data_IF_518840430709
#
_entry.id   IF_518840430709
#
_cell.length_a   1.000
_cell.length_b   1.000
_cell.length_c   1.000
_cell.angle_alpha   90.00
_cell.angle_beta   90.00
_cell.angle_gamma   90.00
#
_symmetry.space_group_name_H-M   'P 1'
#
loop_
_entity.id
_entity.type
_entity.pdbx_description
1 polymer ?
#
# COMPACT_ATOMS: atom_id res chain seq x y z
N UNK A 1 -46.74 12.05 -3.50
CA UNK A 1 -45.33 11.31 -4.48
C UNK A 1 -44.36 12.13 -4.84
N UNK A 2 -43.22 12.84 -3.60
CA UNK A 2 -42.45 13.50 -3.73
C UNK A 2 -41.08 13.07 -4.43
N UNK A 3 -40.76 12.60 -5.51
CA UNK A 3 -39.29 12.61 -5.84
C UNK A 3 -38.14 13.19 -5.29
N UNK A 4 -37.17 12.88 -4.59
CA UNK A 4 -36.01 13.27 -3.95
C UNK A 4 -35.06 13.41 -5.24
N UNK A 5 -35.14 14.37 -6.33
CA UNK A 5 -34.29 14.69 -7.02
C UNK A 5 -33.15 15.32 -6.69
N UNK A 6 -31.79 14.31 -6.52
CA UNK A 6 -30.77 14.51 -5.96
C UNK A 6 -29.80 15.13 -7.19
N UNK A 7 -29.98 16.33 -6.67
CA UNK A 7 -28.96 17.23 -7.54
C UNK A 7 -27.18 17.15 -7.79
N UNK A 8 -27.02 16.60 -8.75
CA UNK A 8 -25.60 16.12 -9.33
C UNK A 8 -25.13 18.04 -9.55
N UNK A 9 -24.28 18.06 -8.63
CA UNK A 9 -23.48 19.82 -8.50
C UNK A 9 -22.78 19.63 -9.49
N UNK A 10 -22.48 21.10 -10.33
CA UNK A 10 -21.69 20.84 -11.35
C UNK A 10 -20.39 20.72 -11.29
N UNK A 11 -19.76 19.92 -11.56
CA UNK A 11 -18.38 19.99 -11.66
C UNK A 11 -17.73 21.00 -12.58
N UNK A 12 -18.20 22.05 -12.52
CA UNK A 12 -17.74 23.01 -13.48
C UNK A 12 -16.13 24.03 -13.32
N UNK A 13 -16.26 24.08 -11.69
CA UNK A 13 -14.74 24.49 -11.31
C UNK A 13 -14.06 23.36 -10.90
N UNK A 14 -12.90 23.12 -11.95
CA UNK A 14 -12.05 22.34 -11.20
C UNK A 14 -11.23 22.80 -10.47
N UNK A 15 -11.02 21.60 -9.19
CA UNK A 15 -10.65 21.85 -7.82
C UNK A 15 -9.08 22.65 -8.16
N UNK A 16 -8.83 23.65 -7.36
CA UNK A 16 -7.31 24.64 -7.23
C UNK A 16 -6.29 23.65 -7.12
N UNK A 17 -6.53 21.75 -6.62
CA UNK A 17 -5.13 21.78 -6.56
C UNK A 17 -4.91 20.73 -8.27
N UNK A 18 -5.62 21.08 -9.53
CA UNK A 18 -5.69 20.66 -10.64
C UNK A 18 -5.09 21.58 -11.40
N UNK A 19 -4.92 22.75 -11.00
CA UNK A 19 -4.02 24.32 -11.11
C UNK A 19 -2.59 24.31 -10.44
N UNK A 20 -2.03 23.49 -9.83
CA UNK A 20 -1.25 23.79 -8.69
C UNK A 20 0.09 23.70 -10.33
N UNK A 21 1.03 24.67 -10.68
CA UNK A 21 1.83 24.75 -11.13
C UNK A 21 2.98 23.50 -11.33
N UNK A 22 2.47 22.69 -12.60
CA UNK A 22 3.51 21.53 -12.83
C UNK A 22 4.63 21.89 -11.97
N UNK A 23 5.33 20.81 -11.43
CA UNK A 23 6.90 20.65 -11.30
C UNK A 23 7.75 20.99 -12.34
N UNK A 24 8.73 22.10 -11.91
CA UNK A 24 9.64 22.33 -13.03
C UNK A 24 9.68 21.27 -14.04
N UNK A 25 9.80 21.31 -15.54
CA UNK A 25 9.25 20.70 -16.90
C UNK A 25 10.69 19.65 -16.45
N UNK A 26 12.11 19.64 -15.93
CA UNK A 26 12.66 18.46 -15.21
C UNK A 26 12.55 17.85 -14.31
N UNK A 27 11.42 17.76 -13.33
CA UNK A 27 10.69 16.98 -12.42
C UNK A 27 11.40 15.22 -12.60
N UNK A 28 11.29 14.28 -11.79
CA UNK A 28 10.78 13.64 -12.15
C UNK A 28 9.68 12.99 -12.36
N UNK A 29 8.73 13.49 -11.86
CA UNK A 29 7.70 13.28 -12.09
C UNK A 29 7.10 13.36 -13.66
N UNK A 30 7.30 14.49 -14.12
CA UNK A 30 7.16 15.07 -14.97
C UNK A 30 7.84 14.36 -16.38
N UNK A 31 8.36 13.84 -15.98
CA UNK A 31 9.33 12.74 -17.16
C UNK A 31 8.63 11.06 -16.87
N UNK A 32 8.07 11.04 -15.65
CA UNK A 32 7.31 9.63 -15.57
C UNK A 32 6.04 9.58 -16.76
N UNK A 33 5.88 10.78 -15.79
CA UNK A 33 4.43 11.20 -16.71
C UNK A 33 4.54 11.29 -18.50
N UNK A 34 5.84 11.75 -19.19
CA UNK A 34 5.97 11.93 -19.82
C UNK A 34 6.23 10.24 -21.05
N UNK A 35 6.62 9.39 -19.85
CA UNK A 35 6.98 8.15 -20.33
C UNK A 35 5.98 7.31 -20.29
N UNK A 36 5.24 7.64 -19.43
CA UNK A 36 3.60 6.76 -19.60
C UNK A 36 2.55 7.18 -20.64
N UNK A 37 2.92 8.51 -20.90
CA UNK A 37 1.84 8.85 -22.20
C UNK A 37 2.43 8.33 -23.54
N UNK A 38 3.90 8.12 -23.57
CA UNK A 38 4.10 7.54 -24.53
C UNK A 38 4.03 6.21 -24.79
N UNK A 39 3.64 5.06 -23.67
CA UNK A 39 2.99 3.88 -23.70
C UNK A 39 1.77 4.12 -23.82
N UNK A 40 0.99 5.13 -23.92
CA UNK A 40 -0.35 5.07 -23.66
C UNK A 40 -0.87 5.24 -25.21
N UNK A 41 -0.18 6.13 -26.12
CA UNK A 41 -0.65 6.35 -27.39
C UNK A 41 -1.09 5.33 -28.41
N UNK A 42 -1.31 4.00 -27.75
CA UNK A 42 -1.40 2.77 -28.82
C UNK A 42 -3.16 2.67 -29.11
N UNK A 43 -4.04 1.72 -30.04
CA UNK A 43 -4.81 1.48 -29.96
C UNK A 43 -5.44 0.55 -28.85
N UNK A 44 -4.45 0.03 -27.79
CA UNK A 44 -5.39 -1.11 -27.12
C UNK A 44 -6.13 -0.10 -25.73
N UNK A 45 -6.44 -1.11 -24.83
CA UNK A 45 -7.03 -0.88 -24.06
C UNK A 45 -5.95 -0.51 -22.93
N UNK A 46 -6.50 0.71 -22.70
CA UNK A 46 -5.64 1.61 -21.15
C UNK A 46 -5.07 0.79 -20.04
N UNK A 47 -5.67 0.03 -19.58
CA UNK A 47 -5.52 -1.29 -18.81
C UNK A 47 -4.00 -1.80 -18.98
N UNK A 48 -4.47 -2.51 -20.12
CA UNK A 48 -2.59 -3.28 -20.83
C UNK A 48 -1.59 -2.34 -20.74
N UNK A 49 -1.84 -1.48 -21.02
CA UNK A 49 -0.39 -0.45 -21.68
C UNK A 49 0.06 0.08 -20.77
N UNK A 50 -0.98 -0.01 -19.41
CA UNK A 50 -1.11 0.24 -17.87
C UNK A 50 0.25 -0.58 -16.76
N UNK A 51 -0.32 -1.69 -17.52
CA UNK A 51 0.56 -3.35 -16.69
C UNK A 51 1.36 -3.39 -17.47
N UNK A 52 1.57 -3.42 -18.96
CA UNK A 52 3.07 -3.08 -19.36
C UNK A 52 4.21 -1.61 -19.08
N UNK A 53 3.10 -0.77 -18.72
CA UNK A 53 3.99 -0.25 -18.16
C UNK A 53 5.04 -0.16 -16.77
N UNK A 54 3.82 -0.83 -15.88
CA UNK A 54 4.93 -1.62 -14.68
C UNK A 54 6.29 -2.01 -14.95
N UNK A 55 6.22 -2.46 -15.65
CA UNK A 55 7.83 -3.15 -16.24
C UNK A 55 8.86 -2.55 -17.13
N UNK A 56 8.22 -1.32 -16.95
CA UNK A 56 9.33 -0.78 -17.89
C UNK A 56 10.46 -0.34 -17.38
N UNK A 57 11.37 -0.20 -18.12
CA UNK A 57 13.10 0.20 -17.49
C UNK A 57 13.04 0.85 -16.15
N UNK A 58 12.36 2.06 -16.61
CA UNK A 58 12.20 3.42 -15.39
C UNK A 58 11.30 2.84 -14.23
N UNK A 59 11.87 3.02 -13.08
CA UNK A 59 11.07 2.05 -12.27
C UNK A 59 9.97 3.41 -12.06
N UNK A 60 10.00 4.86 -11.84
CA UNK A 60 9.30 5.75 -12.01
C UNK A 60 8.09 5.63 -12.90
N UNK A 61 8.34 5.33 -13.99
CA UNK A 61 7.44 4.83 -15.39
C UNK A 61 6.01 3.47 -14.20
N UNK A 62 7.27 2.56 -13.82
CA UNK A 62 5.93 1.79 -13.54
C UNK A 62 5.58 2.28 -11.94
N UNK A 63 6.16 2.98 -11.19
CA UNK A 63 5.58 3.38 -9.92
C UNK A 63 4.25 4.79 -10.40
N UNK A 64 4.45 5.16 -11.49
CA UNK A 64 3.09 5.93 -11.79
C UNK A 64 1.92 5.31 -12.49
N UNK A 65 2.65 3.75 -13.69
CA UNK A 65 1.83 3.03 -14.05
C UNK A 65 0.59 2.21 -12.90
N UNK A 66 1.18 1.76 -11.97
CA UNK A 66 0.55 0.85 -10.75
C UNK A 66 -0.19 2.18 -9.96
N UNK A 67 0.04 3.11 -9.43
CA UNK A 67 -0.98 4.27 -8.96
C UNK A 67 -1.78 4.69 -9.93
N UNK A 68 -2.36 4.35 -11.14
CA UNK A 68 -2.80 4.86 -11.75
C UNK A 68 -3.89 3.82 -11.53
N UNK A 69 -3.21 2.64 -11.78
CA UNK A 69 -4.24 0.99 -11.62
C UNK A 69 -4.98 1.52 -10.43
N UNK A 70 -4.20 1.88 -9.74
CA UNK A 70 -4.91 1.68 -8.43
C UNK A 70 -5.80 2.47 -8.27
N UNK A 71 -5.84 3.78 -9.08
CA UNK A 71 -6.82 5.10 -9.24
C UNK A 71 -8.06 4.19 -10.02
N UNK A 72 -7.92 3.79 -11.28
CA UNK A 72 -8.74 2.83 -11.53
C UNK A 72 -10.06 1.44 -10.95
N UNK A 73 -9.41 1.45 -9.96
CA UNK A 73 -10.01 0.52 -9.11
C UNK A 73 -9.20 -0.93 -9.09
N UNK A 74 -7.89 -0.60 -10.16
CA UNK A 74 -7.18 -2.35 -10.25
C UNK A 74 -5.81 -2.46 -9.21
N UNK A 75 -6.63 -2.83 -8.05
CA UNK A 75 -5.62 -3.73 -6.83
C UNK A 75 -4.62 -4.77 -6.91
N UNK A 76 -5.44 -5.00 -7.80
CA UNK A 76 -4.56 -6.67 -8.09
C UNK A 76 -3.19 -6.62 -8.58
N UNK A 77 -2.72 -5.26 -8.98
CA UNK A 77 -1.27 -5.27 -9.41
C UNK A 77 -0.61 -5.01 -8.68
N UNK A 78 -0.51 -4.66 -7.43
CA UNK A 78 -0.06 -4.32 -5.97
C UNK A 78 0.59 -6.04 -5.32
N UNK A 79 -0.19 -7.15 -5.45
CA UNK A 79 0.55 -7.97 -4.94
C UNK A 79 0.57 -9.10 -5.69
N UNK A 80 0.84 -10.58 -4.90
CA UNK A 80 1.48 -11.79 -5.83
C UNK A 80 2.82 -11.39 -6.44
N UNK A 81 3.61 -12.41 -6.77
CA UNK A 81 4.88 -12.64 -7.38
C UNK A 81 5.50 -11.62 -7.81
N UNK A 82 4.65 -10.91 -9.14
CA UNK A 82 5.00 -9.92 -9.58
C UNK A 82 4.55 -8.38 -9.29
N UNK A 83 3.55 -8.54 -8.44
CA UNK A 83 3.38 -7.03 -7.86
C UNK A 83 4.34 -6.34 -7.73
N UNK A 84 3.68 -4.97 -7.35
CA UNK A 84 4.61 -3.68 -6.79
C UNK A 84 4.96 -3.76 -5.94
N UNK A 85 4.76 -4.22 -4.85
CA UNK A 85 5.53 -4.83 -3.46
C UNK A 85 6.44 -5.64 -3.68
N UNK A 86 6.23 -6.47 -4.61
CA UNK A 86 7.44 -7.68 -4.94
C UNK A 86 8.43 -7.01 -5.62
N UNK A 87 7.81 -6.18 -6.54
CA UNK A 87 9.28 -5.61 -7.47
C UNK A 87 10.87 -4.95 -6.65
N UNK A 88 12.08 -5.60 -6.90
CA UNK A 88 12.85 -4.52 -6.09
C UNK A 88 12.97 -3.38 -6.76
N UNK A 89 12.85 -3.30 -7.38
CA UNK A 89 12.96 -1.65 -8.61
C UNK A 89 12.21 -0.59 -7.98
N UNK A 90 11.17 -1.46 -7.31
CA UNK A 90 10.61 -0.17 -6.69
C UNK A 90 11.14 -0.42 -5.47
N UNK A 91 11.51 -0.06 -4.95
CA UNK A 91 12.04 0.07 -3.34
C UNK A 91 11.99 1.51 -2.82
N UNK A 92 12.56 2.61 -3.88
CA UNK A 92 12.69 4.20 -3.64
C UNK A 92 10.84 4.31 -3.23
N UNK A 93 9.70 3.83 -3.82
CA UNK A 93 8.12 4.11 -4.79
C UNK A 93 7.81 3.41 -3.01
N UNK A 94 7.55 2.13 -2.56
CA UNK A 94 6.96 1.31 -2.05
C UNK A 94 6.60 2.47 -0.42
N UNK A 95 7.30 3.35 -0.10
CA UNK A 95 6.53 4.00 0.62
C UNK A 95 4.88 4.96 0.00
N UNK A 96 5.27 5.51 -1.40
CA UNK A 96 4.30 5.59 -1.87
C UNK A 96 3.61 5.41 -2.34
N UNK A 97 3.15 3.68 -2.61
CA UNK A 97 2.55 2.85 -3.07
C UNK A 97 1.81 2.25 -1.71
N UNK A 98 2.41 2.37 -0.18
CA UNK A 98 2.25 1.98 0.71
C UNK A 98 0.99 3.19 0.90
N UNK A 99 1.55 4.12 1.51
CA UNK A 99 0.32 5.36 1.50
C UNK A 99 -0.68 5.54 0.66
N UNK A 100 -0.48 5.32 -0.56
CA UNK A 100 -2.00 5.41 -1.65
C UNK A 100 -2.57 3.73 -1.52
N UNK A 101 -1.77 2.72 -1.09
CA UNK A 101 -3.02 1.56 -0.47
C UNK A 101 -3.62 2.02 0.48
N UNK A 102 -3.06 2.70 1.62
CA UNK A 102 -3.90 2.98 2.60
C UNK A 102 -5.32 3.93 2.88
N UNK A 103 -4.70 4.66 1.64
CA UNK A 103 -5.76 5.83 1.30
C UNK A 103 -6.53 5.64 0.41
N UNK A 104 -6.37 4.66 0.11
CA UNK A 104 -7.97 3.84 -0.78
C UNK A 104 -8.45 2.68 -0.40
N UNK A 105 -7.84 1.81 1.15
CA UNK A 105 -8.95 1.46 2.33
C UNK A 105 -9.63 2.89 2.76
N UNK A 106 -8.95 3.41 3.48
CA UNK A 106 -9.72 4.71 4.18
C UNK A 106 -11.02 5.31 3.11
N UNK A 107 -11.10 5.16 2.63
CA UNK A 107 -11.92 5.78 1.38
C UNK A 107 -13.29 5.09 1.77
N UNK A 108 -13.90 3.99 2.39
CA UNK A 108 -14.60 3.24 2.82
C UNK A 108 -14.73 1.72 2.64
N UNK A 109 -16.09 1.32 3.03
CA UNK A 109 -16.02 0.04 3.36
C UNK A 109 -15.99 -0.93 1.85
N UNK A 110 -16.50 -0.39 0.96
CA UNK A 110 -16.72 -0.75 -1.00
C UNK A 110 -15.23 -0.80 -1.30
N UNK A 111 -14.41 0.44 -1.10
CA UNK A 111 -13.03 0.27 -1.38
C UNK A 111 -11.69 -0.61 -0.41
N UNK A 112 -12.03 -0.99 0.70
CA UNK A 112 -11.56 -1.61 1.65
C UNK A 112 -11.79 -3.01 0.67
N UNK A 113 -13.06 -3.39 0.86
CA UNK A 113 -13.80 -5.12 0.54
C UNK A 113 -12.90 -5.41 -1.31
N UNK A 114 -13.01 -4.42 -2.18
CA UNK A 114 -12.37 -4.43 -3.19
C UNK A 114 -10.80 -4.72 -2.99
N UNK A 115 -9.97 -3.97 -2.47
CA UNK A 115 -8.52 -4.44 -1.74
C UNK A 115 -8.31 -5.79 -1.41
N UNK A 116 -9.11 -5.92 -0.21
CA UNK A 116 -9.25 -7.61 0.54
C UNK A 116 -9.70 -8.45 -0.85
N UNK A 117 -10.61 -8.63 -1.55
CA UNK A 117 -10.72 -9.13 -2.71
C UNK A 117 -9.21 -9.50 -3.74
N UNK A 118 -8.79 -8.50 -3.83
CA UNK A 118 -7.33 -8.25 -4.58
C UNK A 118 -6.58 -9.39 -4.14
N UNK A 119 -6.53 -9.11 -2.83
CA UNK A 119 -5.34 -9.81 -1.94
C UNK A 119 -5.56 -11.18 -2.02
N UNK A 120 -6.92 -11.80 -2.02
CA UNK A 120 -7.60 -12.74 -1.87
C UNK A 120 -7.12 -13.90 -3.13
N UNK A 121 -7.16 -12.81 -4.16
CA UNK A 121 -7.45 -13.14 -5.37
C UNK A 121 -5.42 -13.85 -6.14
N UNK A 122 -4.83 -12.70 -5.55
CA UNK A 122 -3.56 -12.66 -5.82
C UNK A 122 -2.48 -13.78 -4.46
N UNK A 123 -2.59 -13.65 -3.56
CA UNK A 123 -2.04 -14.11 -2.41
C UNK A 123 -3.14 -14.64 -1.19
N UNK A 124 -4.04 -15.70 -1.71
CA UNK A 124 -5.16 -16.40 -1.13
C UNK A 124 -4.85 -17.13 0.42
N UNK A 125 -3.07 -17.45 0.57
CA UNK A 125 -2.66 -18.06 1.41
C UNK A 125 -2.35 -17.08 2.26
N UNK A 126 -2.21 -15.85 2.08
CA UNK A 126 -1.58 -15.02 3.24
C UNK A 126 -2.37 -13.64 3.18
N UNK A 127 -3.60 -13.65 2.54
CA UNK A 127 -4.76 -12.51 2.25
C UNK A 127 -4.82 -11.98 3.90
N UNK A 128 -4.64 -12.31 5.01
CA UNK A 128 -5.03 -12.05 6.43
C UNK A 128 -4.06 -11.22 6.95
N UNK A 129 -2.51 -11.71 6.56
CA UNK A 129 -1.80 -10.54 6.87
C UNK A 129 -1.19 -9.81 5.86
N UNK A 130 -1.15 -9.64 5.30
CA UNK A 130 -1.01 -8.67 3.73
C UNK A 130 -2.42 -7.64 4.03
N UNK A 131 -3.57 -8.24 4.45
CA UNK A 131 -4.66 -6.83 4.54
C UNK A 131 -4.67 -6.19 5.99
N UNK A 132 -3.94 -7.24 6.79
CA UNK A 132 -4.00 -6.38 8.17
C UNK A 132 -2.91 -5.51 8.70
N UNK A 133 -1.45 -6.04 7.56
CA UNK A 133 -0.26 -4.56 7.42
C UNK A 133 -0.87 -3.60 6.92
N UNK A 134 -1.88 -3.36 5.99
CA UNK A 134 -2.34 -2.41 5.48
C UNK A 134 -3.68 -1.01 6.37
N UNK A 135 -3.76 -2.27 7.35
CA UNK A 135 -4.91 -1.20 8.70
C UNK A 135 -3.77 -0.42 9.52
N UNK A 136 -2.88 -0.41 9.12
CA UNK A 136 -1.89 0.21 10.44
C UNK A 136 -1.81 -0.34 11.74
N UNK A 137 -1.03 0.22 12.64
CA UNK A 137 -1.37 -0.19 14.28
C UNK A 137 -1.24 1.24 15.28
N UNK A 138 -2.58 0.97 16.54
CA UNK A 138 -2.47 1.71 17.28
C UNK A 138 -1.50 1.41 18.44
N UNK A 139 -1.15 2.69 19.63
CA UNK A 139 -0.14 2.44 20.36
C UNK A 139 -0.38 0.97 21.69
N UNK A 140 -1.92 0.43 21.42
CA UNK A 140 -2.38 -0.07 22.36
C UNK A 140 -2.13 -2.02 21.64
N UNK A 141 -2.42 -1.79 20.47
CA UNK A 141 -2.16 -3.26 19.71
C UNK A 141 -0.83 -3.06 19.57
N UNK A 142 0.20 -1.99 19.32
CA UNK A 142 1.50 -2.33 19.67
C UNK A 142 1.87 -2.49 20.89
N UNK A 143 1.22 -2.65 22.20
CA UNK A 143 1.70 -2.90 23.36
C UNK A 143 0.87 -4.30 23.58
N UNK A 144 0.06 -4.64 22.95
CA UNK A 144 -0.21 -5.92 22.86
C UNK A 144 0.51 -6.84 22.32
N UNK A 145 1.18 -7.03 21.48
CA UNK A 145 1.90 -7.84 20.82
C UNK A 145 2.21 -7.22 18.91
N UNK A 146 1.55 -6.62 18.94
CA UNK A 146 1.68 -6.35 17.36
C UNK A 146 2.97 -5.55 16.38
N UNK A 147 3.74 -5.27 17.83
CA UNK A 147 5.30 -4.58 17.76
C UNK A 147 6.15 -6.23 18.06
N UNK A 148 5.62 -6.80 18.54
CA UNK A 148 6.71 -8.03 18.19
C UNK A 148 6.13 -9.16 16.15
N UNK A 149 4.70 -9.06 16.04
CA UNK A 149 4.41 -9.57 15.06
C UNK A 149 5.49 -8.53 13.77
N UNK A 150 5.20 -7.48 13.77
CA UNK A 150 5.84 -6.22 12.85
C UNK A 150 7.30 -6.61 12.33
N UNK A 151 7.91 -7.04 14.02
CA UNK A 151 9.30 -7.62 13.65
C UNK A 151 9.30 -8.82 12.96
N UNK A 152 8.37 -9.94 13.47
CA UNK A 152 8.67 -11.10 12.29
C UNK A 152 8.51 -11.00 11.69
N UNK A 153 7.64 -10.40 10.94
CA UNK A 153 7.11 -10.33 9.20
C UNK A 153 8.42 -9.76 8.66
N UNK A 154 9.40 -9.22 9.21
CA UNK A 154 10.54 -8.51 8.26
C UNK A 154 11.63 -10.23 7.89
N UNK A 155 11.07 -11.23 8.16
CA UNK A 155 11.66 -12.52 7.80
C UNK A 155 11.00 -13.08 6.72
N UNK A 156 9.73 -12.80 6.88
CA UNK A 156 8.66 -13.88 5.99
C UNK A 156 9.47 -14.16 4.73
N UNK A 157 8.99 -15.25 4.20
CA UNK A 157 9.34 -15.79 2.59
C UNK A 157 8.64 -14.59 1.73
N UNK A 158 7.74 -14.12 1.70
CA UNK A 158 6.55 -13.07 1.31
C UNK A 158 7.28 -11.51 1.33
N UNK A 159 8.19 -11.33 -0.11
CA UNK A 159 8.77 -9.94 -0.17
C UNK A 159 7.35 -8.68 -0.12
N UNK A 160 6.00 -8.76 -0.40
CA UNK A 160 5.10 -8.13 -0.10
C UNK A 160 4.96 -7.85 1.37
N UNK A 161 4.82 -9.01 2.43
CA UNK A 161 4.50 -9.05 4.15
C UNK A 161 5.75 -8.37 4.42
N UNK A 162 7.01 -8.34 4.03
CA UNK A 162 8.43 -7.78 4.11
C UNK A 162 8.25 -6.23 3.86
N UNK A 163 7.89 -6.11 3.07
CA UNK A 163 7.50 -4.60 2.28
C UNK A 163 6.38 -3.92 3.59
N UNK A 164 5.47 -4.59 3.28
CA UNK A 164 4.52 -3.83 4.42
C UNK A 164 4.55 -3.42 5.99
N UNK A 165 5.38 -4.78 6.46
CA UNK A 165 5.64 -4.66 7.83
C UNK A 165 6.97 -3.51 7.72
N UNK A 166 8.12 -3.38 7.04
CA UNK A 166 8.94 -2.36 7.04
C UNK A 166 8.45 -0.76 7.05
N UNK A 167 7.23 -0.60 6.31
CA UNK A 167 6.86 0.51 5.71
C UNK A 167 6.07 0.71 7.54
N UNK A 168 5.12 0.02 8.09
CA UNK A 168 4.41 -0.02 9.35
C UNK A 168 6.15 0.69 10.09
N UNK A 169 6.68 0.04 10.28
CA UNK A 169 7.80 0.44 11.39
C UNK A 169 8.59 1.85 10.65
N UNK A 170 8.84 2.09 9.79
CA UNK A 170 9.35 3.25 9.05
C UNK A 170 8.15 4.08 9.47
N UNK A 171 6.83 4.00 9.70
CA UNK A 171 5.77 5.01 10.10
C UNK A 171 5.49 5.12 11.60
N UNK A 172 5.50 4.18 12.14
CA UNK A 172 5.54 4.22 13.43
C UNK A 172 6.74 4.75 14.48
N UNK A 173 8.44 4.30 13.98
CA UNK A 173 9.79 4.69 14.28
C UNK A 173 10.01 6.61 13.99
N UNK A 174 9.97 6.53 12.91
CA UNK A 174 10.45 7.45 11.90
C UNK A 174 11.81 7.20 10.66
N UNK A 175 11.96 5.98 11.15
CA UNK A 175 12.89 4.99 10.74
C UNK A 175 13.13 3.65 10.26
N UNK A 176 13.87 3.15 8.77
CA UNK A 176 14.09 1.61 8.56
C UNK A 176 15.15 0.98 9.15
N UNK A 177 16.21 1.50 9.65
CA UNK A 177 17.34 1.14 10.26
C UNK A 177 18.07 0.18 8.97
N UNK A 178 18.46 0.56 8.65
CA UNK A 178 18.70 -0.08 7.02
C UNK A 178 18.45 -1.20 6.29
N UNK A 179 17.00 -1.56 7.00
CA UNK A 179 16.47 -2.68 6.56
C UNK A 179 16.40 -2.86 5.21
N UNK A 180 16.03 -3.54 4.79
CA UNK A 180 15.78 -3.70 3.05
C UNK A 180 15.49 -4.92 2.59
N UNK A 181 13.45 -4.79 2.52
CA UNK A 181 12.64 -5.84 2.27
C UNK A 181 12.96 -6.70 0.60
N UNK A 182 13.88 -6.02 -0.03
CA UNK A 182 14.30 -6.90 -1.57
C UNK A 182 15.55 -7.77 -0.98
N UNK A 183 16.24 -7.80 -0.21
CA UNK A 183 17.17 -8.64 0.46
C UNK A 183 16.45 -10.24 0.61
N UNK A 184 16.54 -11.07 -0.45
CA UNK A 184 16.13 -12.48 -0.43
C UNK A 184 16.77 -13.42 0.63
N UNK A 185 17.96 -13.22 1.15
CA UNK A 185 18.59 -13.65 2.12
C UNK A 185 18.13 -13.66 3.19
N UNK A 186 17.58 -14.55 3.83
CA UNK A 186 17.62 -14.64 5.39
C UNK A 186 18.54 -14.10 6.20
N UNK A 187 19.98 -14.84 5.64
CA UNK A 187 20.75 -14.67 7.06
C UNK A 187 21.90 -12.89 6.46
N UNK A 188 21.21 -12.35 5.82
CA UNK A 188 21.83 -11.16 5.49
C UNK A 188 20.39 -9.93 5.78
N UNK A 189 19.45 -10.92 6.20
CA UNK A 189 17.46 -9.79 7.26
C UNK A 189 18.06 -9.42 8.05
N UNK A 190 18.35 -10.79 8.78
CA UNK A 190 18.45 -11.15 9.84
C UNK A 190 19.47 -10.51 10.86
N UNK A 191 20.57 -9.77 10.22
CA UNK A 191 21.50 -8.81 10.66
C UNK A 191 20.52 -7.00 10.89
N UNK A 192 19.70 -6.75 10.32
CA UNK A 192 19.37 -5.86 10.31
C UNK A 192 17.98 -5.61 11.10
N UNK A 193 17.34 -7.18 11.03
CA UNK A 193 16.25 -7.94 12.40
C UNK A 193 16.67 -7.45 13.75
N UNK A 194 17.95 -7.44 13.75
CA UNK A 194 18.70 -7.65 15.56
C UNK A 194 18.54 -6.40 15.83
N UNK A 195 18.56 -5.06 14.88
CA UNK A 195 18.35 -3.28 15.30
C UNK A 195 16.94 -3.41 15.72
N UNK A 196 15.92 -3.85 15.14
CA UNK A 196 14.57 -4.22 15.53
C UNK A 196 14.35 -4.91 16.64
N UNK A 197 14.83 -6.02 16.87
CA UNK A 197 14.44 -6.81 18.03
C UNK A 197 15.14 -5.82 19.44
N UNK A 198 16.54 -4.98 19.07
CA UNK A 198 16.69 -4.39 20.23
C UNK A 198 15.78 -2.56 20.13
N UNK A 199 15.20 -2.58 19.18
CA UNK A 199 13.72 -1.39 19.56
C UNK A 199 12.90 -2.17 20.15
N UNK A 200 12.56 -3.08 19.84
CA UNK A 200 11.10 -4.05 20.35
C UNK A 200 11.96 -3.95 21.84
N UNK A 201 12.77 -4.98 22.50
CA UNK A 201 13.00 -4.98 23.56
C UNK A 201 13.03 -3.81 24.79
N UNK A 202 13.34 -2.56 23.79
CA UNK A 202 13.44 -1.36 24.82
C UNK A 202 12.05 -0.64 24.63
N UNK A 203 10.90 -1.48 23.98
CA UNK A 203 9.55 -0.72 24.12
C UNK A 203 9.44 0.86 23.00
N UNK A 204 9.99 0.87 21.78
CA UNK A 204 10.86 1.97 20.78
C UNK A 204 9.90 1.96 20.02
N UNK A 205 8.92 0.61 19.72
CA UNK A 205 8.14 0.96 18.42
C UNK A 205 7.05 1.20 18.88
N UNK A 206 6.58 2.44 18.69
CA UNK A 206 5.14 2.97 19.55
C UNK A 206 5.69 4.84 18.59
N UNK A 207 4.44 4.83 18.43
CA UNK A 207 4.02 6.56 17.73
C UNK A 207 4.03 7.45 18.85
N UNK A 208 4.73 8.11 18.55
CA UNK A 208 5.67 9.31 19.72
C UNK A 208 5.05 10.37 19.18
N UNK A 209 4.42 10.46 18.45
CA UNK A 209 3.45 11.82 17.58
C UNK A 209 2.28 11.83 17.77
N UNK A 210 1.37 12.87 18.25
CA UNK A 210 0.39 12.21 18.59
C UNK A 210 -0.57 12.05 17.37
N UNK A 211 -0.61 12.08 16.20
CA UNK A 211 -1.15 11.48 15.21
C UNK A 211 -1.20 9.97 15.57
N UNK A 212 -1.55 9.50 15.80
CA UNK A 212 -1.62 7.80 16.48
C UNK A 212 -2.92 7.62 15.60
N UNK A 213 -2.77 6.51 14.55
CA UNK A 213 -4.29 6.29 14.03
C UNK A 213 -5.23 5.89 15.36
N UNK A 214 -6.58 5.86 15.41
CA UNK A 214 -7.24 6.01 16.57
C UNK A 214 -7.15 3.73 16.49
N UNK A 215 -7.54 3.32 17.30
CA UNK A 215 -7.44 2.61 17.73
C UNK A 215 -9.05 1.96 16.98
N UNK A 216 -8.79 1.12 15.47
CA UNK A 216 -10.02 0.62 14.92
C UNK A 216 -10.39 -0.86 15.95
N UNK A 217 -11.37 -0.82 16.58
CA UNK A 217 -11.87 -1.65 17.44
C UNK A 217 -11.57 -3.32 16.36
N UNK A 218 -11.35 -4.75 17.08
CA UNK A 218 -11.26 -5.59 15.64
C UNK A 218 -12.20 -5.66 14.63
N UNK A 219 -11.70 -6.23 13.49
CA UNK A 219 -12.61 -6.57 12.25
C UNK A 219 -13.83 -7.07 12.52
N UNK A 220 -14.67 -7.15 11.97
CA UNK A 220 -15.68 -7.78 12.33
C UNK A 220 -15.83 -9.23 12.25
N UNK A 221 -15.88 -9.78 12.99
CA UNK A 221 -15.97 -11.63 13.14
C UNK A 221 -17.50 -11.70 11.94
N UNK A 222 -17.02 -12.10 11.17
CA UNK A 222 -17.61 -12.48 9.97
C UNK A 222 -18.73 -14.30 10.65
N UNK A 223 -19.93 -13.74 11.53
CA UNK A 223 -20.69 -14.74 12.12
C UNK A 223 -21.36 -15.03 10.79
N UNK A 224 -20.72 -16.52 10.70
CA UNK A 224 -21.55 -17.65 9.45
C UNK A 224 -22.68 -17.53 9.70
N UNK A 225 -23.53 -17.00 9.14
CA UNK A 225 -25.35 -17.15 9.93
C UNK A 225 -25.65 -19.00 9.58
N UNK A 226 -25.13 -19.89 9.90
CA UNK A 226 -25.82 -20.82 10.40
C UNK A 226 -27.45 -20.81 10.38
N UNK A 227 -28.14 -21.13 9.43
CA UNK A 227 -29.38 -20.98 9.08
C UNK A 227 -30.00 -21.50 8.26
N UNK A 228 -30.40 -23.40 8.29
CA UNK A 228 -31.02 -23.88 8.12
C UNK A 228 -32.24 -24.39 8.74
N UNK A 229 -33.68 -24.82 8.43
CA UNK A 229 -33.96 -25.66 8.04
C UNK A 229 -34.41 -25.81 6.70
#
# INVERSE_FOLDING_TARGET
DSGNQVSLSDVSAIPVWLDEPVETADSLESLARTGLLQLLRGNESIELSLREAMDFRRAEVGALAARTMLLLGRHDVYFGAEGIFSQAKQRIYWPDHFAAMVRTIDRGPESAAAVRQSIMQMDGAQAGEIYRLLWLFSNEQLAAGADAALVKELDDSNTTIRVLAAENLRLITGNLLNYRAETETPARRATDIKKWEVKLRKGEIRWTNIAAPTPQTAAPVVTEAAGEP
#
